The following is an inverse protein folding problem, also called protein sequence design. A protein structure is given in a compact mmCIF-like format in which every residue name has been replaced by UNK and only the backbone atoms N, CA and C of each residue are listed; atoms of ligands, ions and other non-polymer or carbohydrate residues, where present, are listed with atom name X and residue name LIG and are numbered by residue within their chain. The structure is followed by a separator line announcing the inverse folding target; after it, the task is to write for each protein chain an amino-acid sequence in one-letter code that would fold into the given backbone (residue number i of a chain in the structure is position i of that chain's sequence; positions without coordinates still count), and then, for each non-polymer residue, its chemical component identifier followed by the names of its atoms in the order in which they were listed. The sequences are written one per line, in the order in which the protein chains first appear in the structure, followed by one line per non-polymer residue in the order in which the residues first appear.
data_IF_567261871659
#
_entry.id   IF_567261871659
#
_cell.length_a   1.000
_cell.length_b   1.000
_cell.length_c   1.000
_cell.angle_alpha   90.00
_cell.angle_beta   90.00
_cell.angle_gamma   90.00
#
_symmetry.space_group_name_H-M   'P 1'
#
loop_
_entity.id
_entity.type
_entity.pdbx_description
1 polymer ?
#
# COMPACT_ATOMS: atom_id res chain seq x y z
N UNK A 1 18.20 -3.24 -7.70
CA UNK A 1 19.38 -4.27 -7.05
C UNK A 1 18.40 -5.17 -6.43
N UNK A 2 17.96 -6.59 -6.25
CA UNK A 2 17.39 -7.48 -5.22
C UNK A 2 17.65 -6.56 -3.83
N UNK A 3 16.89 -7.24 -2.92
CA UNK A 3 17.38 -6.61 -1.50
C UNK A 3 18.79 -7.14 -0.64
N UNK A 4 19.39 -6.40 0.09
CA UNK A 4 20.09 -6.81 0.53
C UNK A 4 19.78 -6.92 2.38
N UNK A 5 20.23 -8.64 2.70
CA UNK A 5 19.34 -8.75 3.77
C UNK A 5 20.50 -8.60 5.03
N UNK A 6 21.94 -8.15 4.70
CA UNK A 6 22.41 -8.06 5.75
C UNK A 6 22.87 -6.37 6.38
N UNK A 7 21.74 -5.97 5.28
CA UNK A 7 21.60 -4.40 6.15
C UNK A 7 20.70 -4.11 7.16
N UNK A 8 21.00 -3.14 8.09
CA UNK A 8 20.75 -2.69 9.34
C UNK A 8 19.32 -2.52 9.33
N UNK A 9 18.96 -2.25 8.02
CA UNK A 9 17.57 -1.53 8.05
C UNK A 9 16.64 -2.27 7.33
N UNK A 10 17.25 -4.09 6.58
CA UNK A 10 16.28 -4.75 5.98
C UNK A 10 15.22 -4.92 7.65
N UNK A 11 13.82 -5.71 7.37
CA UNK A 11 12.86 -5.92 8.26
C UNK A 11 12.32 -7.13 7.26
N UNK A 12 11.86 -8.29 7.72
CA UNK A 12 11.10 -9.78 7.59
C UNK A 12 10.13 -10.08 8.32
N UNK A 13 8.89 -10.22 7.74
CA UNK A 13 7.83 -10.83 9.21
C UNK A 13 7.17 -11.75 8.14
N UNK A 14 7.09 -12.93 8.23
CA UNK A 14 6.17 -14.08 8.13
C UNK A 14 5.11 -13.91 8.80
N UNK A 15 3.79 -13.92 8.42
CA UNK A 15 2.15 -14.03 8.44
C UNK A 15 1.50 -15.76 8.67
N UNK A 16 1.09 -15.60 9.31
CA UNK A 16 -0.08 -16.77 9.41
C UNK A 16 -0.41 -17.56 8.11
N UNK A 17 -0.61 -17.07 7.33
CA UNK A 17 -1.06 -17.02 5.95
C UNK A 17 -0.20 -17.97 5.22
N UNK A 18 1.61 -17.51 5.61
CA UNK A 18 2.38 -18.14 5.06
C UNK A 18 2.91 -17.10 4.37
N UNK A 19 2.75 -15.96 3.62
CA UNK A 19 3.34 -14.94 3.55
C UNK A 19 4.36 -13.95 4.08
N UNK A 20 5.63 -14.16 3.18
CA UNK A 20 6.74 -13.08 4.14
C UNK A 20 7.06 -11.92 3.31
N UNK A 21 6.15 -11.06 3.92
CA UNK A 21 6.48 -9.44 3.94
C UNK A 21 8.38 -9.16 3.92
N UNK A 22 9.18 -8.84 3.10
CA UNK A 22 9.83 -8.20 3.38
C UNK A 22 10.45 -6.57 2.85
N UNK A 23 10.96 -5.80 3.72
CA UNK A 23 11.40 -4.68 3.15
C UNK A 23 12.28 -3.57 3.89
N UNK A 24 12.47 -2.15 3.12
CA UNK A 24 13.63 -1.56 3.68
C UNK A 24 12.71 -0.38 4.96
N UNK A 25 12.99 -0.40 5.84
CA UNK A 25 12.98 0.39 7.09
C UNK A 25 12.91 2.17 6.93
N UNK A 26 13.50 2.37 5.48
CA UNK A 26 14.05 3.76 5.35
C UNK A 26 13.00 4.24 4.11
N UNK A 27 12.39 3.18 3.71
CA UNK A 27 11.66 3.73 2.41
C UNK A 27 12.26 3.92 1.18
N UNK A 28 13.42 3.92 0.70
CA UNK A 28 14.45 4.60 0.15
C UNK A 28 13.82 3.74 -1.41
N UNK A 29 13.09 2.91 -1.73
CA UNK A 29 12.51 2.16 -2.96
C UNK A 29 11.01 2.43 -2.72
N UNK A 30 10.60 3.33 -3.33
CA UNK A 30 8.96 3.69 -3.11
C UNK A 30 8.07 3.03 -4.06
N UNK A 31 9.02 3.08 -5.12
CA UNK A 31 8.17 1.70 -6.29
C UNK A 31 8.56 0.35 -6.18
N UNK A 32 9.54 0.13 -5.44
CA UNK A 32 9.57 -1.19 -5.02
C UNK A 32 9.76 -1.34 -3.52
N UNK A 33 9.27 -1.40 -2.57
CA UNK A 33 10.11 -0.98 -1.28
C UNK A 33 10.97 -2.66 -0.56
N UNK A 34 10.86 -3.71 -1.54
CA UNK A 34 11.14 -4.90 -1.40
C UNK A 34 12.17 -5.18 -2.03
N UNK A 35 13.16 -4.26 -2.69
CA UNK A 35 14.30 -3.84 -3.75
C UNK A 35 15.41 -2.55 -2.56
N UNK A 36 16.14 -2.92 -3.09
CA UNK A 36 17.03 -1.92 -2.86
C UNK A 36 18.03 -0.56 -4.26
N UNK A 37 17.91 0.72 -3.94
CA UNK A 37 18.72 1.22 -5.08
C UNK A 37 20.20 0.74 -4.84
N UNK A 38 20.43 0.58 -6.14
CA UNK A 38 21.61 0.50 -7.13
C UNK A 38 22.76 0.87 -5.73
N UNK A 39 22.84 2.22 -5.49
CA UNK A 39 23.80 2.91 -4.78
C UNK A 39 23.01 3.21 -3.36
N UNK A 40 22.46 2.57 -3.20
CA UNK A 40 22.30 3.03 -1.56
C UNK A 40 23.30 3.75 -0.59
N UNK A 41 22.68 4.93 -0.43
CA UNK A 41 23.83 5.75 0.79
C UNK A 41 23.51 5.63 2.01
N UNK A 42 22.35 4.39 2.31
CA UNK A 42 21.98 4.25 3.85
C UNK A 42 22.36 2.79 4.21
N UNK A 43 22.66 2.08 2.99
CA UNK A 43 23.16 1.22 3.35
C UNK A 43 24.67 0.70 4.59
N UNK A 44 23.98 -0.12 5.19
CA UNK A 44 24.74 0.06 6.55
C UNK A 44 24.83 -1.84 6.77
N UNK A 45 25.77 -2.58 7.05
CA UNK A 45 25.68 -4.15 7.02
C UNK A 45 25.26 -3.93 8.71
N UNK A 46 24.62 -4.93 8.99
CA UNK A 46 24.29 -5.16 10.58
C UNK A 46 25.13 -6.22 10.99
N UNK A 47 25.62 -5.74 12.05
CA UNK A 47 27.10 -6.24 12.84
C UNK A 47 26.64 -7.05 14.25
N UNK A 48 25.49 -7.50 14.27
CA UNK A 48 25.02 -8.01 15.59
C UNK A 48 24.73 -9.08 15.40
N UNK A 49 25.75 -9.94 14.62
CA UNK A 49 25.69 -11.52 14.64
C UNK A 49 27.12 -11.90 15.50
N UNK A 50 27.85 -11.03 15.77
CA UNK A 50 29.13 -11.33 17.06
C UNK A 50 28.94 -12.24 18.21
N UNK A 51 27.37 -13.01 18.44
CA UNK A 51 27.25 -13.66 19.44
C UNK A 51 25.68 -14.41 19.37
N UNK A 52 25.61 -14.80 18.18
CA UNK A 52 24.61 -15.36 17.92
C UNK A 52 24.32 -16.31 17.46
N UNK A 53 23.91 -17.34 18.01
CA UNK A 53 23.89 -18.97 17.32
C UNK A 53 23.17 -18.99 15.80
N UNK A 54 23.13 -19.11 14.70
CA UNK A 54 22.13 -19.00 13.79
C UNK A 54 21.57 -20.62 13.87
N UNK A 55 20.32 -20.31 14.40
CA UNK A 55 19.06 -21.31 14.65
C UNK A 55 19.33 -22.34 12.94
N UNK A 56 18.82 -23.47 12.67
CA UNK A 56 18.11 -24.11 11.22
C UNK A 56 17.10 -23.47 11.01
N UNK A 57 16.76 -22.41 11.19
CA UNK A 57 15.38 -21.86 10.46
C UNK A 57 16.04 -21.07 9.06
N UNK A 58 16.28 -21.79 7.92
CA UNK A 58 16.50 -21.48 6.94
C UNK A 58 15.24 -20.73 6.05
N UNK A 59 15.79 -19.35 6.50
CA UNK A 59 14.80 -18.67 5.31
C UNK A 59 14.92 -18.92 3.88
N UNK A 60 13.54 -19.49 3.21
CA UNK A 60 13.69 -19.57 1.60
C UNK A 60 14.21 -18.68 0.91
N UNK A 61 14.81 -18.85 -0.33
CA UNK A 61 15.59 -17.60 -1.03
C UNK A 61 14.44 -16.96 -1.42
N UNK A 62 14.87 -15.46 -1.40
CA UNK A 62 13.87 -14.85 -2.18
C UNK A 62 13.16 -15.11 -3.66
N UNK A 63 11.47 -15.40 -3.28
CA UNK A 63 11.14 -15.87 -5.01
C UNK A 63 11.96 -14.42 -5.81
N UNK A 64 11.66 -15.34 -7.28
CA UNK A 64 12.22 -14.35 -8.30
C UNK A 64 11.41 -12.85 -8.36
N UNK A 65 12.12 -11.73 -9.15
CA UNK A 65 11.27 -10.69 -9.11
C UNK A 65 10.26 -11.20 -10.38
N UNK A 66 8.92 -10.30 -10.53
CA UNK A 66 7.72 -10.61 -11.40
C UNK A 66 8.23 -9.47 -12.35
N UNK A 67 7.96 -9.89 -13.28
CA UNK A 67 8.21 -10.03 -14.94
C UNK A 67 7.75 -8.31 -14.90
N UNK A 68 8.40 -6.99 -15.84
CA UNK A 68 7.76 -6.23 -16.32
C UNK A 68 7.68 -5.47 -15.06
N UNK A 69 8.34 -5.10 -14.24
CA UNK A 69 8.65 -3.74 -12.89
C UNK A 69 10.05 -3.04 -14.18
N UNK A 70 10.82 -3.76 -14.73
CA UNK A 70 11.82 -2.78 -15.44
C UNK A 70 11.57 -2.31 -16.79
N UNK A 71 10.57 -2.82 -17.68
CA UNK A 71 10.33 -2.01 -18.53
C UNK A 71 9.05 -1.59 -18.86
N UNK A 72 8.32 -0.68 -17.42
CA UNK A 72 6.71 0.08 -17.78
C UNK A 72 5.57 -0.53 -17.35
N UNK A 73 5.84 -2.12 -18.19
CA UNK A 73 4.85 -3.01 -18.23
C UNK A 73 3.80 -3.11 -17.57
N UNK A 74 4.93 -3.08 -16.56
CA UNK A 74 3.39 -3.22 -14.61
C UNK A 74 2.92 -1.37 -14.96
N UNK A 75 3.80 -0.53 -14.79
CA UNK A 75 3.57 1.19 -14.92
C UNK A 75 2.37 1.28 -16.02
N UNK A 76 2.46 0.94 -17.25
CA UNK A 76 1.43 0.85 -18.04
C UNK A 76 0.22 0.26 -17.70
N UNK A 77 0.16 -0.93 -17.01
CA UNK A 77 -1.26 -1.51 -16.26
C UNK A 77 -1.65 -0.67 -15.49
N UNK A 78 -0.75 0.12 -14.24
CA UNK A 78 -1.45 0.85 -13.51
C UNK A 78 -2.23 1.83 -14.21
N UNK A 79 -1.49 2.77 -14.42
CA UNK A 79 -2.32 3.42 -15.49
C UNK A 79 -3.60 3.53 -16.08
N UNK A 80 -3.60 2.33 -17.12
CA UNK A 80 -5.27 1.97 -17.06
C UNK A 80 -5.98 2.00 -16.40
N UNK A 81 -5.93 0.99 -15.23
CA UNK A 81 -6.88 0.89 -13.89
C UNK A 81 -7.21 2.34 -13.31
N UNK A 82 -5.67 3.04 -13.17
CA UNK A 82 -6.36 4.57 -13.04
C UNK A 82 -7.30 5.03 -13.73
N UNK A 83 -7.61 5.07 -15.02
CA UNK A 83 -7.98 5.39 -16.00
C UNK A 83 -10.11 5.25 -15.54
N UNK A 84 -9.89 3.45 -15.42
CA UNK A 84 -11.32 3.16 -14.84
C UNK A 84 -11.90 3.49 -13.78
N UNK A 85 -10.56 3.61 -12.65
CA UNK A 85 -11.02 4.23 -11.47
C UNK A 85 -11.51 5.44 -11.49
N UNK A 86 -10.73 6.62 -12.30
CA UNK A 86 -11.23 8.05 -12.28
C UNK A 86 -12.68 8.27 -12.91
N UNK A 87 -13.26 7.11 -14.03
CA UNK A 87 -14.12 6.76 -14.38
C UNK A 87 -15.50 7.03 -13.81
N UNK A 88 -15.20 5.78 -13.06
CA UNK A 88 -16.45 5.69 -12.42
C UNK A 88 -16.21 6.07 -11.10
N UNK A 89 -15.36 6.80 -10.48
CA UNK A 89 -15.39 7.59 -9.23
C UNK A 89 -16.22 8.83 -9.61
N UNK A 90 -15.95 9.91 -10.63
CA UNK A 90 -16.71 10.64 -10.54
C UNK A 90 -18.21 10.43 -10.90
N UNK A 91 -18.76 9.24 -11.51
CA UNK A 91 -20.02 9.00 -11.53
C UNK A 91 -20.29 8.76 -10.05
N UNK A 92 -19.81 7.71 -9.52
CA UNK A 92 -20.08 7.36 -8.08
C UNK A 92 -20.09 8.52 -7.05
N UNK A 93 -19.26 9.48 -7.21
CA UNK A 93 -19.65 10.63 -6.23
C UNK A 93 -20.65 11.30 -6.43
N UNK A 94 -20.88 11.61 -7.84
CA UNK A 94 -21.88 12.56 -7.88
C UNK A 94 -23.51 11.45 -7.67
N UNK A 95 -23.62 10.53 -8.08
CA UNK A 95 -24.83 9.58 -7.36
C UNK A 95 -25.07 10.03 -5.68
N UNK A 96 -23.69 9.70 -5.12
CA UNK A 96 -23.79 9.60 -3.42
C UNK A 96 -24.14 10.74 -3.28
N UNK A 97 -23.58 12.19 -3.53
CA UNK A 97 -24.17 13.46 -3.83
C UNK A 97 -25.11 13.54 -3.45
N UNK A 98 -26.08 13.35 -4.89
CA UNK A 98 -27.16 13.79 -4.95
C UNK A 98 -28.42 12.88 -4.32
N UNK A 99 -27.89 11.32 -3.17
CA UNK A 99 -28.66 10.96 -2.71
C UNK A 99 -28.35 11.90 -0.65
N UNK A 100 -27.21 12.61 -0.65
CA UNK A 100 -26.72 13.09 0.39
C UNK A 100 -27.73 14.48 0.43
N UNK A 101 -27.85 14.96 -0.49
CA UNK A 101 -28.58 16.45 -0.89
C UNK A 101 -30.05 16.01 -0.13
N UNK A 102 -30.69 14.45 -1.19
CA UNK A 102 -31.96 14.71 -1.10
C UNK A 102 -32.31 14.12 0.02
N UNK A 103 -31.69 13.68 0.78
CA UNK A 103 -32.21 13.03 2.66
C UNK A 103 -31.93 14.52 3.47
N UNK A 104 -31.00 15.44 2.89
CA UNK A 104 -30.95 16.08 3.43
C UNK A 104 -31.98 17.33 3.88
N UNK A 105 -32.17 17.42 1.91
CA UNK A 105 -34.07 18.27 2.18
C UNK A 105 -35.43 17.76 3.10
N UNK A 106 -34.82 16.34 2.73
CA UNK A 106 -35.91 15.37 3.14
C UNK A 106 -36.25 15.75 4.85
N UNK A 107 -35.16 15.70 5.69
CA UNK A 107 -34.93 15.66 6.91
C UNK A 107 -35.32 17.80 7.49
N UNK A 108 -35.08 18.21 6.38
CA UNK A 108 -35.04 20.16 6.82
C UNK A 108 -36.62 19.81 6.38
N UNK A 109 -37.12 19.51 5.46
CA UNK A 109 -38.56 19.52 5.49
C UNK A 109 -39.79 18.68 6.46
N UNK A 110 -39.14 17.94 7.17
CA UNK A 110 -39.78 17.32 8.49
C UNK A 110 -39.65 18.11 9.68
N UNK A 111 -38.66 18.55 9.89
CA UNK A 111 -38.17 19.65 11.06
C UNK A 111 -39.01 20.64 10.84
N UNK A 112 -39.53 21.12 9.63
CA UNK A 112 -40.16 22.52 9.19
C UNK A 112 -41.53 22.45 9.33
N UNK A 113 -42.10 20.79 9.21
CA UNK A 113 -43.84 20.68 9.35
C UNK A 113 -43.87 19.97 11.03
N UNK A 114 -42.84 19.85 11.66
CA UNK A 114 -43.48 19.77 13.28
C UNK A 114 -43.03 20.72 13.51
N UNK A 115 -42.08 22.08 13.34
CA UNK A 115 -42.40 23.38 14.03
C UNK A 115 -43.29 23.93 13.68
N UNK A 116 -43.94 23.96 12.59
CA UNK A 116 -45.53 24.17 12.38
C UNK A 116 -46.69 23.90 12.81
N UNK A 117 -46.42 22.90 13.70
CA UNK A 117 -47.97 21.99 14.15
C UNK A 117 -47.77 22.30 15.88
N UNK A 118 -46.49 23.05 16.64
CA UNK A 118 -46.48 22.80 17.86
C UNK A 118 -46.59 24.71 17.95
N UNK A 119 -47.29 25.00 17.11
CA UNK A 119 -48.04 26.74 18.22
C UNK A 119 -48.82 26.72 17.56
#
# INVERSE_FOLDING_TARGET
MPMRTECKNFESRTYPNGDTVRKCNLDLAPDAPWRCPENCPKYERRLADVAWTHGTLVVPPTPPEPSGLDDGSAAALLDEAEDILNQAGSRIKAEVDAEREAAAKKRKGLKRFFRRRGS
#
